data_IF_656019898637
#
_entry.id   IF_656019898637
#
_cell.length_a   1.000
_cell.length_b   1.000
_cell.length_c   1.000
_cell.angle_alpha   90.00
_cell.angle_beta   90.00
_cell.angle_gamma   90.00
#
_symmetry.space_group_name_H-M   'P 1'
#
loop_
_entity.id
_entity.type
_entity.pdbx_description
1 polymer ?
#
# COMPACT_ATOMS: atom_id res chain seq x y z
N UNK A 1 -14.17 -14.59 4.93
CA UNK A 1 -12.82 -15.09 6.17
C UNK A 1 -12.90 -13.64 6.88
N UNK A 2 -12.92 -13.73 8.55
CA UNK A 2 -12.90 -13.15 8.90
C UNK A 2 -11.51 -12.52 9.56
N UNK A 3 -11.10 -10.97 9.31
CA UNK A 3 -9.52 -10.87 9.46
C UNK A 3 -9.47 -10.56 10.87
N UNK A 4 -8.58 -10.89 11.34
CA UNK A 4 -8.14 -10.79 13.29
C UNK A 4 -7.72 -9.26 13.38
N UNK A 5 -7.89 -8.89 14.55
CA UNK A 5 -7.67 -7.26 14.67
C UNK A 5 -6.50 -7.12 14.74
N UNK A 6 -5.30 -7.72 14.61
CA UNK A 6 -3.63 -7.89 14.86
C UNK A 6 -3.60 -7.84 12.74
N UNK A 7 -4.29 -8.48 11.84
CA UNK A 7 -4.20 -7.97 10.81
C UNK A 7 -4.64 -6.50 10.05
N UNK A 8 -5.95 -6.38 10.72
CA UNK A 8 -6.69 -5.24 10.46
C UNK A 8 -5.69 -4.06 10.89
N UNK A 9 -5.09 -3.66 12.41
CA UNK A 9 -4.39 -2.57 12.69
C UNK A 9 -2.89 -2.65 11.84
N UNK A 10 -2.30 -4.05 11.56
CA UNK A 10 -1.35 -3.85 10.56
C UNK A 10 -1.75 -3.36 9.51
N UNK A 11 -2.21 -3.85 8.55
CA UNK A 11 -2.41 -3.15 7.65
C UNK A 11 -2.93 -1.65 7.29
N UNK A 12 -3.95 -1.03 8.46
CA UNK A 12 -4.13 0.40 8.57
C UNK A 12 -3.05 0.87 8.57
N UNK A 13 -2.05 0.70 9.58
CA UNK A 13 -0.79 1.36 9.85
C UNK A 13 -0.17 1.33 8.68
N UNK A 14 0.36 -0.11 8.36
CA UNK A 14 1.15 0.36 6.96
C UNK A 14 0.48 0.72 5.58
N UNK A 15 -0.38 0.76 5.56
CA UNK A 15 -1.42 1.50 4.11
C UNK A 15 -1.13 3.03 4.58
N UNK A 16 -1.30 3.89 5.97
CA UNK A 16 -1.29 4.77 6.70
C UNK A 16 0.77 5.52 6.33
N UNK A 17 1.26 4.65 6.57
CA UNK A 17 2.92 4.84 6.54
C UNK A 17 3.15 5.31 5.07
N UNK A 18 2.34 4.24 4.09
CA UNK A 18 2.60 4.25 2.61
C UNK A 18 2.54 5.52 2.19
N UNK A 19 0.96 6.23 2.40
CA UNK A 19 0.84 7.10 2.26
C UNK A 19 1.42 8.80 2.82
N UNK A 20 1.73 8.67 3.67
CA UNK A 20 2.91 9.60 4.31
C UNK A 20 3.90 10.12 3.67
N UNK A 21 4.90 8.57 2.81
CA UNK A 21 5.99 8.96 2.19
C UNK A 21 5.75 7.41 0.82
N UNK A 22 5.09 7.93 0.18
CA UNK A 22 4.43 6.49 -0.89
C UNK A 22 6.14 6.81 -1.75
N UNK A 23 6.50 4.98 -1.97
CA UNK A 23 7.48 4.76 -3.09
C UNK A 23 7.07 4.00 -3.95
N UNK A 24 7.35 5.17 -5.11
CA UNK A 24 6.77 4.77 -6.50
C UNK A 24 8.42 3.65 -7.60
N UNK A 25 8.03 2.21 -6.41
CA UNK A 25 9.31 1.35 -7.60
C UNK A 25 8.58 0.35 -8.45
N UNK A 26 9.33 0.85 -9.23
CA UNK A 26 8.66 -0.18 -10.88
C UNK A 26 9.62 -0.64 -11.44
N UNK A 27 11.07 -0.88 -11.10
CA UNK A 27 12.38 -1.10 -11.54
C UNK A 27 13.14 -1.81 -10.35
N UNK A 28 13.13 -2.90 -10.82
CA UNK A 28 14.51 -3.57 -9.97
C UNK A 28 16.16 -2.46 -10.10
N UNK A 29 17.03 -2.92 -9.12
CA UNK A 29 18.20 -1.94 -9.19
C UNK A 29 19.03 -2.86 -10.63
N UNK A 30 18.81 -3.85 -11.10
CA UNK A 30 19.51 -3.68 -12.40
C UNK A 30 18.77 -3.28 -13.63
N UNK A 31 17.26 -3.89 -13.60
CA UNK A 31 16.16 -2.19 -14.91
C UNK A 31 17.27 -1.21 -14.71
N UNK A 32 17.17 -0.44 -13.58
CA UNK A 32 17.51 1.12 -13.68
C UNK A 32 18.46 1.65 -14.84
N UNK A 33 19.40 0.76 -14.84
CA UNK A 33 20.33 1.00 -15.64
C UNK A 33 20.50 0.70 -17.15
N UNK A 34 19.15 0.39 -17.80
CA UNK A 34 19.06 -0.13 -18.97
C UNK A 34 18.81 0.63 -19.97
N UNK A 35 19.33 1.24 -21.06
CA UNK A 35 18.32 2.55 -21.80
C UNK A 35 17.01 2.63 -22.05
N UNK A 36 16.38 0.94 -22.07
CA UNK A 36 15.26 0.81 -22.49
C UNK A 36 14.56 1.03 -21.48
N UNK A 37 14.14 1.41 -20.29
CA UNK A 37 13.99 1.76 -19.52
C UNK A 37 14.09 2.89 -18.40
N UNK A 38 14.64 4.08 -19.13
CA UNK A 38 14.78 5.15 -18.70
C UNK A 38 14.03 5.75 -18.39
N UNK A 39 12.81 5.99 -19.38
CA UNK A 39 11.66 6.78 -19.06
C UNK A 39 10.83 6.20 -17.79
N UNK A 40 10.35 4.76 -17.59
CA UNK A 40 10.36 4.58 -16.46
C UNK A 40 11.13 5.55 -15.08
N UNK A 41 12.50 5.52 -15.06
CA UNK A 41 13.30 5.79 -13.84
C UNK A 41 12.58 7.49 -14.00
N UNK A 42 13.28 8.13 -15.12
CA UNK A 42 11.95 9.09 -14.95
C UNK A 42 11.10 9.56 -14.62
N UNK A 43 9.99 8.85 -14.64
CA UNK A 43 8.62 9.16 -14.22
C UNK A 43 8.64 9.29 -12.82
N UNK A 44 8.90 7.84 -12.18
CA UNK A 44 9.63 7.33 -10.89
C UNK A 44 9.48 9.19 -9.85
N UNK A 45 11.28 9.03 -10.38
CA UNK A 45 11.75 10.64 -10.13
C UNK A 45 10.98 11.72 -9.96
N UNK A 46 10.03 11.85 -11.35
CA UNK A 46 8.91 13.28 -11.15
C UNK A 46 7.97 12.77 -10.09
N UNK A 47 7.35 11.81 -10.60
CA UNK A 47 6.53 11.28 -8.99
C UNK A 47 6.81 11.45 -7.76
N UNK A 48 8.37 11.03 -7.16
CA UNK A 48 8.76 11.21 -6.13
C UNK A 48 9.08 13.20 -5.75
N UNK A 49 9.15 13.85 -6.67
CA UNK A 49 9.23 15.52 -7.00
C UNK A 49 8.04 15.66 -6.57
N UNK A 50 6.89 15.21 -7.29
CA UNK A 50 5.26 16.13 -6.78
C UNK A 50 4.83 15.98 -5.75
N UNK A 51 5.44 14.37 -5.54
CA UNK A 51 4.87 13.68 -3.91
C UNK A 51 5.33 14.83 -2.81
N UNK A 52 6.67 15.24 -2.87
CA UNK A 52 7.47 16.10 -1.75
C UNK A 52 7.13 17.51 -2.29
N UNK A 53 6.69 17.70 -3.28
CA UNK A 53 5.73 18.96 -3.14
C UNK A 53 4.20 19.02 -2.70
N UNK A 54 3.67 18.20 -3.00
CA UNK A 54 2.42 18.11 -2.20
C UNK A 54 2.80 18.30 -0.41
N UNK A 55 3.79 17.63 -0.22
CA UNK A 55 3.87 17.63 1.53
C UNK A 55 3.04 16.17 1.57
N UNK A 56 3.54 15.81 3.31
CA UNK A 56 2.37 14.60 3.97
C UNK A 56 1.28 15.34 4.23
N UNK A 57 0.14 14.09 3.59
CA UNK A 57 -1.29 14.68 4.29
C UNK A 57 -1.55 14.59 6.15
N UNK A 58 -2.66 15.80 5.60
CA UNK A 58 -2.89 16.16 7.43
C UNK A 58 -2.98 15.10 8.18
N UNK A 59 -2.70 14.99 9.14
CA UNK A 59 -3.56 14.25 10.33
C UNK A 59 -4.73 13.98 10.89
N UNK A 60 -5.38 14.86 10.43
CA UNK A 60 -7.11 14.57 10.38
C UNK A 60 -7.79 14.01 9.70
N UNK A 61 -6.67 14.02 8.39
CA UNK A 61 -7.07 13.22 6.96
C UNK A 61 -6.98 11.48 6.78
N UNK A 62 -5.35 11.71 7.77
CA UNK A 62 -4.51 9.95 7.78
C UNK A 62 -5.55 9.77 8.83
N UNK A 63 -6.20 9.97 9.69
CA UNK A 63 -6.86 9.37 10.94
C UNK A 63 -7.98 9.07 10.51
N UNK A 64 -9.04 9.92 9.54
CA UNK A 64 -10.22 9.94 8.81
C UNK A 64 -10.15 8.47 7.63
N UNK A 65 -8.98 8.34 6.77
CA UNK A 65 -8.37 7.05 6.39
C UNK A 65 -7.90 5.73 6.99
N UNK A 66 -7.51 6.07 8.21
CA UNK A 66 -7.49 4.86 8.91
C UNK A 66 -8.94 4.46 9.63
N UNK A 67 -9.74 5.44 9.88
CA UNK A 67 -10.83 4.80 10.15
C UNK A 67 -11.61 4.11 9.21
N UNK A 68 -11.27 4.53 8.11
CA UNK A 68 -12.15 3.90 6.92
C UNK A 68 -11.89 2.93 6.56
N UNK A 69 -10.62 2.55 6.35
CA UNK A 69 -9.70 1.46 5.85
C UNK A 69 -10.33 0.26 7.21
N UNK A 70 -10.08 0.75 8.42
CA UNK A 70 -10.33 -0.46 9.53
C UNK A 70 -12.33 -0.92 9.26
N UNK A 71 -12.83 0.30 8.87
CA UNK A 71 -14.48 -0.48 8.71
C UNK A 71 -14.66 -1.47 7.58
N UNK A 72 -13.94 -1.27 6.66
CA UNK A 72 -13.67 -2.09 5.33
C UNK A 72 -13.40 -3.53 5.54
N UNK A 73 -12.27 -3.34 6.69
CA UNK A 73 -11.32 -4.71 6.96
C UNK A 73 -12.05 -5.71 7.98
N UNK A 74 -13.12 -4.64 8.79
CA UNK A 74 -14.15 -5.25 9.68
C UNK A 74 -15.53 -5.79 9.47
N UNK A 75 -15.62 -5.65 8.13
CA UNK A 75 -17.01 -5.80 7.45
C UNK A 75 -17.14 -7.15 7.18
N UNK A 76 -18.54 -7.91 6.69
CA UNK A 76 -18.35 -9.32 7.02
C UNK A 76 -18.09 -9.93 5.54
N UNK A 77 -17.30 -9.39 4.62
CA UNK A 77 -16.68 -9.21 3.53
C UNK A 77 -15.46 -9.03 3.47
N UNK A 78 -14.56 -9.21 4.17
CA UNK A 78 -13.57 -8.22 3.79
C UNK A 78 -12.19 -8.54 2.48
N UNK A 79 -11.63 -7.76 1.82
CA UNK A 79 -10.82 -8.38 0.71
C UNK A 79 -9.70 -8.78 0.98
N UNK A 80 -9.43 -10.03 0.27
CA UNK A 80 -8.63 -10.92 0.82
C UNK A 80 -6.87 -10.23 0.33
N UNK A 81 -7.06 -9.09 -1.01
CA UNK A 81 -6.07 -8.09 -1.29
C UNK A 81 -6.09 -6.65 -1.04
N UNK A 82 -5.32 -5.95 -1.11
CA UNK A 82 -5.77 -4.52 -0.90
C UNK A 82 -4.11 -4.15 -1.99
N UNK A 83 -4.71 -3.52 -3.45
CA UNK A 83 -3.38 -3.19 -4.38
C UNK A 83 -3.74 -2.10 -4.94
N UNK A 84 -1.95 -1.48 -5.45
CA UNK A 84 -2.12 -0.14 -5.97
C UNK A 84 -1.51 -0.93 -7.16
N UNK A 85 -1.89 -0.72 -8.38
CA UNK A 85 -0.78 -0.97 -9.47
C UNK A 85 -0.48 0.83 -10.03
N UNK A 86 -1.22 1.24 -10.39
CA UNK A 86 -0.74 2.84 -10.51
C UNK A 86 -1.84 3.69 -10.12
N UNK A 87 -3.12 3.56 -9.94
CA UNK A 87 -3.68 3.53 -8.71
C UNK A 87 -4.50 3.03 -7.90
N UNK A 88 -5.20 3.29 -6.71
CA UNK A 88 -5.07 2.24 -5.45
C UNK A 88 -6.74 2.07 -6.11
N UNK A 89 -6.38 0.15 -5.35
CA UNK A 89 -7.96 -0.59 -5.50
C UNK A 89 -9.52 0.46 -5.70
N UNK A 90 -10.27 -0.17 -5.39
CA UNK A 90 -11.76 -0.13 -5.03
C UNK A 90 -11.85 0.44 -3.23
N UNK A 91 -11.49 -0.16 -2.47
CA UNK A 91 -11.63 -0.48 -1.25
C UNK A 91 -10.68 0.85 -1.24
N UNK A 92 -9.67 1.17 -1.44
CA UNK A 92 -8.39 1.92 -0.86
C UNK A 92 -8.65 3.23 -1.62
N UNK A 93 -9.19 2.97 -2.84
CA UNK A 93 -9.41 4.44 -3.49
C UNK A 93 -10.76 5.53 -3.26
N UNK A 94 -11.82 4.27 -2.45
CA UNK A 94 -13.18 4.73 -1.40
C UNK A 94 -12.64 5.34 -0.29
N UNK A 95 -11.67 4.79 0.23
CA UNK A 95 -11.23 5.50 1.69
C UNK A 95 -10.94 6.59 1.72
N UNK A 96 -9.65 6.49 0.56
CA UNK A 96 -9.07 8.22 0.36
C UNK A 96 -9.57 8.96 -0.28
N UNK A 97 -10.39 8.81 -0.90
CA UNK A 97 -11.95 9.99 -1.03
C UNK A 97 -12.58 10.35 -0.18
N UNK A 98 -13.23 9.44 0.59
CA UNK A 98 -13.95 9.39 1.89
C UNK A 98 -12.92 10.51 3.03
N UNK A 99 -12.02 9.87 2.97
CA UNK A 99 -11.06 11.25 3.68
C UNK A 99 -10.32 12.31 3.44
N UNK A 100 -10.70 12.51 2.31
CA UNK A 100 -10.59 14.12 1.29
C UNK A 100 -8.71 13.58 1.37
N UNK A 101 -8.79 12.49 1.29
CA UNK A 101 -6.94 12.79 0.13
C UNK A 101 -6.63 12.22 -0.79
N UNK A 102 -6.11 12.69 -2.46
CA UNK A 102 -5.51 12.61 -3.42
C UNK A 102 -5.77 11.29 -3.52
N UNK A 103 -6.01 10.69 -4.93
CA UNK A 103 -6.36 9.27 -5.23
C UNK A 103 -5.32 9.50 -7.05
N UNK A 104 -4.34 10.56 -7.03
CA UNK A 104 -3.60 10.69 -8.45
C UNK A 104 -2.72 9.68 -7.85
N UNK A 105 -1.74 9.67 -9.53
CA UNK A 105 -0.69 8.51 -9.56
C UNK A 105 0.07 8.72 -8.69
N UNK A 106 0.32 9.92 -7.70
CA UNK A 106 1.66 10.31 -7.06
C UNK A 106 1.42 9.95 -6.02
N UNK A 107 -0.27 9.35 -5.65
CA UNK A 107 -0.42 9.54 -4.03
C UNK A 107 -0.14 8.33 -3.40
N UNK A 108 -0.43 7.11 -4.45
CA UNK A 108 0.08 6.04 -3.34
C UNK A 108 0.93 4.96 -3.92
N UNK A 109 1.68 4.36 -3.15
CA UNK A 109 3.08 3.16 -3.92
C UNK A 109 2.83 2.43 -4.92
N UNK A 110 3.46 2.62 -5.47
CA UNK A 110 3.56 2.25 -7.20
C UNK A 110 3.37 0.09 -7.13
N UNK A 111 2.88 -0.33 -7.76
CA UNK A 111 2.85 -1.60 -7.55
C UNK A 111 3.05 -2.61 -6.62
N UNK A 112 2.12 -1.97 -5.71
CA UNK A 112 2.03 -2.47 -4.47
C UNK A 112 0.80 -3.28 -3.87
N UNK A 113 1.33 -4.25 -3.23
CA UNK A 113 0.25 -5.11 -2.80
C UNK A 113 0.15 -5.71 -1.08
N UNK A 114 -1.31 -5.69 -1.00
CA UNK A 114 -1.07 -6.34 0.76
C UNK A 114 -1.78 -7.78 0.44
N UNK A 115 -1.42 -8.85 1.07
CA UNK A 115 -2.61 -9.81 1.32
C UNK A 115 -2.84 -10.58 2.51
N UNK A 116 -3.92 -10.95 2.87
CA UNK A 116 -4.44 -11.40 4.14
C UNK A 116 -4.59 -13.13 3.66
N UNK A 117 -3.46 -13.55 4.92
CA UNK A 117 -2.94 -15.36 4.21
C UNK A 117 -2.61 -15.84 5.60
N UNK A 118 -3.13 -17.21 6.12
CA UNK A 118 -3.11 -17.63 7.19
C UNK A 118 -2.61 -17.05 8.28
N UNK A 119 -3.70 -16.06 8.71
CA UNK A 119 -3.48 -15.20 10.17
C UNK A 119 -2.36 -14.07 9.84
N UNK A 120 -1.91 -13.90 9.15
CA UNK A 120 -0.94 -12.81 8.54
C UNK A 120 -1.07 -12.02 7.72
N UNK A 121 -0.37 -11.21 7.41
CA UNK A 121 -0.12 -10.30 6.11
C UNK A 121 1.55 -9.91 5.88
N UNK A 122 1.05 -10.36 4.58
CA UNK A 122 2.55 -10.20 3.41
C UNK A 122 1.67 -8.80 2.43
N UNK A 123 2.88 -8.14 2.04
CA UNK A 123 3.68 -7.23 0.85
C UNK A 123 4.35 -7.42 0.14
N UNK A 124 3.95 -6.86 -1.07
CA UNK A 124 5.18 -6.54 -2.05
C UNK A 124 4.76 -5.14 -2.30
N UNK A 125 6.36 -4.22 -2.55
CA UNK A 125 6.44 -3.04 -2.49
C UNK A 125 7.17 -2.59 -3.64
N UNK A 126 6.31 -2.82 -5.43
CA UNK A 126 7.27 -2.86 -6.64
C UNK A 126 7.50 -3.97 -6.99
N UNK A 127 7.54 -3.42 -8.68
CA UNK A 127 7.17 -4.39 -9.53
C UNK A 127 8.31 -5.30 -9.39
N UNK A 128 7.72 -7.01 -9.27
CA UNK A 128 8.78 -8.10 -9.24
C UNK A 128 9.77 -7.73 -7.79
N UNK A 129 9.49 -6.77 -6.97
CA UNK A 129 9.94 -7.08 -5.77
C UNK A 129 9.36 -8.41 -5.12
N UNK A 130 10.26 -8.76 -4.03
CA UNK A 130 10.04 -10.36 -2.82
C UNK A 130 8.65 -10.09 -2.29
N UNK A 131 8.31 -10.87 -1.73
CA UNK A 131 6.94 -10.89 -0.85
C UNK A 131 7.72 -10.91 0.49
N UNK A 132 7.57 -9.96 1.46
CA UNK A 132 8.04 -9.42 2.46
C UNK A 132 6.61 -9.30 3.88
N UNK A 133 6.55 -10.40 4.64
CA UNK A 133 5.72 -10.57 5.83
C UNK A 133 6.06 -9.61 7.17
N UNK A 134 5.19 -8.81 6.92
CA UNK A 134 4.81 -7.37 8.41
C UNK A 134 4.13 -7.50 9.53
N UNK A 135 3.39 -8.90 9.36
CA UNK A 135 2.06 -9.72 9.92
C UNK A 135 3.02 -10.90 10.40
N UNK A 136 3.99 -11.79 10.86
CA UNK A 136 4.32 -12.95 11.10
C UNK A 136 3.07 -13.90 11.95
N UNK A 137 3.10 -14.92 11.23
CA UNK A 137 2.18 -15.72 11.94
C UNK A 137 2.92 -17.17 13.05
N UNK A 138 2.72 -17.47 13.98
CA UNK A 138 3.93 -18.65 14.62
C UNK A 138 3.88 -20.12 14.02
N UNK A 139 4.67 -20.41 13.02
CA UNK A 139 4.78 -21.49 12.70
C UNK A 139 3.80 -23.09 13.79
N UNK A 140 2.19 -22.86 13.51
CA UNK A 140 1.92 -23.78 14.66
C UNK A 140 2.81 -25.18 14.53
N UNK A 141 3.24 -25.70 15.78
CA UNK A 141 4.14 -26.54 15.66
C UNK A 141 2.94 -27.44 15.98
N UNK A 142 2.97 -28.53 14.64
CA UNK A 142 2.05 -29.53 14.25
C UNK A 142 2.73 -30.67 15.57
N UNK A 143 2.01 -30.92 16.87
CA UNK A 143 1.94 -31.95 17.45
C UNK A 143 1.74 -33.48 16.94
#
# INVERSE_FOLDING_TARGET
>A
MALSQAQIETAVEWWAAQLKAPEFKTLSGEERNDPDTVGVAIAEAVAHKLNREQGPPADEKMEAFKKGLRKILEGDTPPHRLDVDYHPDQNLGMVAQAAGLPTEITSFPWKTSMWFRDGGVQVRTGYGAPVSEILKVPPTSQQ
#
